data_IF_480451308687
#
_entry.id   IF_480451308687
#
_cell.length_a   1.000
_cell.length_b   1.000
_cell.length_c   1.000
_cell.angle_alpha   90.00
_cell.angle_beta   90.00
_cell.angle_gamma   90.00
#
_symmetry.space_group_name_H-M   'P 1'
#
loop_
_entity.id
_entity.type
_entity.pdbx_description
1 polymer ?
#
# COMPACT_ATOMS: atom_id res chain seq x y z
N UNK A 1 5.11 -15.58 -37.64
CA UNK A 1 4.77 -15.86 -36.51
C UNK A 1 4.90 -14.95 -35.83
N UNK A 2 3.68 -13.75 -36.00
CA UNK A 2 3.98 -13.08 -34.65
C UNK A 2 3.33 -12.96 -33.64
N UNK A 3 3.93 -12.97 -32.62
CA UNK A 3 3.54 -13.66 -31.31
C UNK A 3 3.19 -12.27 -30.45
N UNK A 4 1.94 -12.08 -30.57
CA UNK A 4 1.21 -11.02 -29.74
C UNK A 4 1.27 -11.63 -28.04
N UNK A 5 2.80 -11.48 -27.50
CA UNK A 5 2.63 -10.92 -26.25
C UNK A 5 1.35 -10.20 -25.75
N UNK A 6 0.26 -10.77 -25.08
CA UNK A 6 -0.39 -10.25 -24.44
C UNK A 6 -0.16 -9.13 -23.43
N UNK A 7 0.00 -8.38 -23.67
CA UNK A 7 0.52 -6.95 -22.75
C UNK A 7 -0.59 -7.30 -21.13
N UNK A 8 -0.03 -8.23 -20.59
CA UNK A 8 -0.97 -8.48 -19.00
C UNK A 8 -0.48 -7.43 -18.44
N UNK A 9 -0.11 -6.51 -18.54
CA UNK A 9 0.12 -5.21 -17.58
C UNK A 9 -0.79 -4.38 -17.15
N UNK A 10 -1.25 -4.53 -15.91
CA UNK A 10 -2.22 -4.27 -15.35
C UNK A 10 -1.90 -2.75 -15.26
N UNK A 11 -2.50 -1.78 -16.08
CA UNK A 11 -2.34 0.02 -16.14
C UNK A 11 -2.76 0.43 -15.04
N UNK A 12 -2.13 1.18 -14.01
CA UNK A 12 -2.65 1.46 -12.76
C UNK A 12 -2.77 2.87 -12.59
N UNK A 13 -2.97 3.18 -13.68
CA UNK A 13 -3.32 4.74 -13.39
C UNK A 13 -3.82 5.58 -15.52
N UNK A 14 -5.19 4.82 -15.23
CA UNK A 14 -6.13 5.11 -16.10
C UNK A 14 -6.89 6.53 -15.25
N UNK A 15 -5.93 7.82 -15.52
CA UNK A 15 -5.94 9.32 -14.88
C UNK A 15 -7.47 9.04 -14.96
N UNK A 16 -8.66 8.64 -15.69
CA UNK A 16 -10.03 8.91 -15.40
C UNK A 16 -10.76 8.20 -14.95
N UNK A 17 -10.15 7.66 -14.68
CA UNK A 17 -11.53 6.51 -13.89
C UNK A 17 -11.48 6.86 -12.35
N UNK A 18 -12.82 7.46 -11.74
CA UNK A 18 -13.07 8.26 -10.61
C UNK A 18 -13.07 6.74 -9.37
N UNK A 19 -12.92 5.75 -9.64
CA UNK A 19 -13.32 5.00 -8.70
C UNK A 19 -11.64 3.85 -8.60
N UNK A 20 -10.79 4.24 -8.98
CA UNK A 20 -9.27 3.93 -8.76
C UNK A 20 -9.15 4.52 -7.26
N UNK A 21 -9.09 5.39 -6.85
CA UNK A 21 -8.87 5.92 -6.01
C UNK A 21 -9.73 4.83 -4.52
N UNK A 22 -11.06 5.15 -4.64
CA UNK A 22 -11.95 4.04 -3.69
C UNK A 22 -11.07 3.02 -3.35
N UNK A 23 -10.68 1.92 -4.72
CA UNK A 23 -9.99 0.82 -4.94
C UNK A 23 -9.09 0.98 -3.72
N UNK A 24 -7.99 1.81 -4.28
CA UNK A 24 -6.91 1.79 -3.69
C UNK A 24 -6.82 2.14 -1.71
N UNK A 25 -7.99 3.20 -1.20
CA UNK A 25 -8.28 3.01 0.53
C UNK A 25 -8.90 1.92 0.71
N UNK A 26 -9.53 1.26 0.11
CA UNK A 26 -10.30 -0.08 0.60
C UNK A 26 -8.64 -1.21 0.59
N UNK A 27 -8.16 -1.32 -0.16
CA UNK A 27 -6.77 -1.89 -0.14
C UNK A 27 -5.98 -1.77 1.07
N UNK A 28 -5.71 0.15 1.35
CA UNK A 28 -5.09 -0.11 2.45
C UNK A 28 -5.87 -0.46 3.97
N UNK A 29 -6.79 -0.42 4.09
CA UNK A 29 -7.93 -0.52 4.93
C UNK A 29 -7.78 -1.74 4.86
N UNK A 30 -7.62 -2.64 4.31
CA UNK A 30 -7.87 -4.27 4.70
C UNK A 30 -6.36 -4.49 4.83
N UNK A 31 -5.32 -3.85 4.82
CA UNK A 31 -4.14 -3.98 5.06
C UNK A 31 -3.61 -3.70 6.61
N UNK A 32 -4.44 -2.59 6.84
CA UNK A 32 -4.21 -2.20 8.48
C UNK A 32 -5.07 -3.35 9.22
N UNK A 33 -6.26 -3.90 8.45
CA UNK A 33 -7.36 -4.70 9.30
C UNK A 33 -6.21 -5.97 9.57
N UNK A 34 -5.61 -6.15 8.49
CA UNK A 34 -4.17 -7.42 8.43
C UNK A 34 -3.11 -7.27 9.68
N UNK A 35 -3.15 -5.48 9.64
CA UNK A 35 -1.93 -5.65 11.11
C UNK A 35 -2.44 -5.72 12.40
N UNK A 36 -3.62 -4.88 12.52
CA UNK A 36 -4.61 -5.59 14.20
C UNK A 36 -4.61 -7.29 13.65
N UNK A 37 -5.02 -7.89 13.08
CA UNK A 37 -4.61 -9.16 13.24
C UNK A 37 -3.43 -9.86 13.76
N UNK A 38 -2.63 -9.38 13.11
CA UNK A 38 -0.81 -9.59 13.47
C UNK A 38 -0.66 -9.51 14.83
N UNK A 39 -1.62 -7.93 15.68
CA UNK A 39 -1.03 -7.99 16.53
C UNK A 39 -2.17 -8.98 17.72
N UNK A 40 -3.26 -8.86 17.09
CA UNK A 40 -4.13 -10.10 17.95
C UNK A 40 -3.33 -11.97 17.96
N UNK A 41 -2.76 -12.26 17.03
CA UNK A 41 -1.78 -13.35 16.70
C UNK A 41 -0.96 -13.32 17.78
N UNK A 42 0.05 -12.34 17.92
CA UNK A 42 1.09 -11.88 18.82
C UNK A 42 0.56 -11.77 20.23
N UNK A 43 -0.70 -11.51 21.39
CA UNK A 43 -1.05 -11.73 22.45
C UNK A 43 -1.63 -12.71 22.58
N UNK A 44 -1.99 -13.26 21.28
CA UNK A 44 -3.12 -14.41 21.50
C UNK A 44 -1.41 -15.79 21.45
N UNK A 45 -0.64 -15.81 21.23
CA UNK A 45 0.35 -16.44 21.10
C UNK A 45 1.16 -16.76 22.52
N UNK A 46 1.23 -15.20 23.12
CA UNK A 46 2.16 -15.00 24.39
C UNK A 46 1.06 -15.48 25.35
N UNK A 47 -0.42 -15.47 25.35
CA UNK A 47 -1.46 -16.22 26.38
C UNK A 47 -1.10 -17.51 26.78
N UNK A 48 -1.18 -18.08 25.43
CA UNK A 48 -0.44 -19.54 25.02
C UNK A 48 0.46 -19.91 25.89
N UNK A 49 1.78 -19.08 25.31
CA UNK A 49 3.06 -18.95 26.37
C UNK A 49 3.06 -19.20 28.00
N UNK A 50 1.94 -18.55 28.46
CA UNK A 50 1.77 -18.46 30.07
C UNK A 50 0.88 -19.62 30.54
N UNK A 51 0.57 -19.71 29.74
CA UNK A 51 -0.27 -21.76 29.61
C UNK A 51 0.50 -22.67 29.65
N UNK A 52 1.87 -22.20 28.84
CA UNK A 52 3.27 -23.40 28.92
C UNK A 52 4.14 -23.13 30.23
N UNK A 53 4.21 -22.30 30.44
CA UNK A 53 4.78 -22.10 31.74
C UNK A 53 4.94 -23.47 32.67
N UNK A 54 6.28 -23.80 33.28
CA UNK A 54 6.17 -24.88 33.98
C UNK A 54 6.01 -25.14 35.10
N UNK A 55 5.03 -26.20 35.42
CA UNK A 55 4.05 -26.38 36.25
C UNK A 55 3.89 -27.81 36.77
N UNK A 56 4.47 -28.67 37.62
CA UNK A 56 4.33 -29.75 38.59
C UNK A 56 3.14 -30.49 38.33
N UNK A 57 2.03 -29.73 37.89
CA UNK A 57 0.85 -30.30 38.28
C UNK A 57 0.20 -30.37 36.87
N UNK A 58 -0.32 -31.79 36.59
CA UNK A 58 -0.99 -31.90 35.22
C UNK A 58 -2.42 -31.49 35.26
N UNK A 59 -2.46 -29.94 35.59
CA UNK A 59 -4.19 -29.34 35.32
C UNK A 59 -4.35 -29.46 34.54
N UNK A 60 -5.56 -29.95 33.55
CA UNK A 60 -6.26 -30.19 32.54
C UNK A 60 -6.93 -29.04 32.06
N UNK A 61 -7.33 -28.24 32.72
CA UNK A 61 -7.67 -26.75 32.49
C UNK A 61 -6.97 -26.27 31.71
N UNK A 62 -5.27 -25.99 32.24
CA UNK A 62 -4.31 -25.50 31.44
C UNK A 62 -4.43 -26.11 30.19
N UNK A 63 -4.10 -27.12 30.03
CA UNK A 63 -4.01 -27.83 28.57
C UNK A 63 -4.92 -27.78 27.52
N UNK A 64 -6.72 -27.49 28.24
CA UNK A 64 -7.84 -26.93 27.11
C UNK A 64 -7.42 -25.40 27.61
N UNK A 65 -7.03 -24.60 28.33
CA UNK A 65 -6.68 -23.29 27.66
C UNK A 65 -5.73 -23.21 26.68
N UNK A 66 -4.49 -23.83 27.25
CA UNK A 66 -3.19 -23.91 26.23
C UNK A 66 -3.76 -24.46 24.99
N UNK A 67 -4.42 -25.36 24.56
CA UNK A 67 -4.90 -25.93 23.14
C UNK A 67 -5.80 -24.75 22.53
N UNK A 68 -6.83 -24.18 23.40
CA UNK A 68 -7.68 -23.56 22.42
C UNK A 68 -7.13 -22.17 22.08
N UNK A 69 -6.11 -21.72 22.94
CA UNK A 69 -5.08 -20.35 22.36
C UNK A 69 -4.14 -20.81 21.28
N UNK A 70 -3.81 -21.74 21.25
CA UNK A 70 -2.68 -22.46 20.11
C UNK A 70 -3.83 -22.46 18.98
N UNK A 71 -5.24 -23.24 18.74
CA UNK A 71 -5.74 -23.51 17.64
C UNK A 71 -6.55 -21.83 17.38
N UNK A 72 -6.97 -20.80 18.23
CA UNK A 72 -6.97 -19.35 18.04
C UNK A 72 -5.90 -18.58 17.05
N UNK A 73 -4.73 -18.55 17.37
CA UNK A 73 -3.04 -18.23 16.88
C UNK A 73 -3.09 -19.31 15.45
N UNK A 74 -3.65 -20.27 15.63
CA UNK A 74 -2.94 -21.10 14.22
C UNK A 74 -3.86 -20.25 13.32
N UNK A 75 -5.67 -19.94 13.38
CA UNK A 75 -6.59 -19.71 12.76
C UNK A 75 -6.52 -18.04 12.52
N UNK A 76 -5.97 -17.11 13.06
CA UNK A 76 -5.59 -15.55 12.86
C UNK A 76 -4.13 -15.83 11.97
N UNK A 77 -3.27 -16.66 12.44
CA UNK A 77 -2.20 -16.77 10.75
C UNK A 77 -2.64 -17.07 9.54
N UNK A 78 -3.27 -17.89 9.21
CA UNK A 78 -3.85 -18.65 8.39
C UNK A 78 -4.80 -17.88 7.65
N UNK A 79 -6.02 -16.92 8.71
CA UNK A 79 -6.42 -15.35 7.96
C UNK A 79 -5.59 -13.95 7.61
N UNK A 80 -4.44 -14.04 8.52
CA UNK A 80 -3.49 -13.19 7.87
C UNK A 80 -2.64 -13.55 6.50
N UNK A 81 -2.58 -14.95 6.31
CA UNK A 81 -1.42 -15.64 5.16
C UNK A 81 -2.91 -15.26 4.23
N UNK A 82 -4.15 -15.56 3.54
CA UNK A 82 -5.05 -15.40 3.10
C UNK A 82 -5.08 -13.74 2.43
N UNK A 83 -5.57 -12.83 3.55
CA UNK A 83 -5.23 -12.03 3.17
C UNK A 83 -4.20 -11.24 2.60
N UNK A 84 -3.22 -11.42 3.41
CA UNK A 84 -1.64 -10.94 2.32
C UNK A 84 -1.63 -11.73 0.97
N UNK A 85 -2.07 -12.71 0.75
CA UNK A 85 -1.71 -13.64 -0.55
C UNK A 85 -3.07 -12.91 -1.43
N UNK A 86 -4.16 -12.52 -1.42
CA UNK A 86 -5.07 -11.59 -2.09
C UNK A 86 -4.44 -10.04 -2.56
N UNK A 87 -3.53 -9.34 -1.57
CA UNK A 87 -3.12 -8.46 -1.76
C UNK A 87 -1.58 -8.37 -2.34
N UNK A 88 -0.70 -9.68 -2.35
CA UNK A 88 0.29 -9.51 -2.79
C UNK A 88 1.07 -9.09 -3.76
N UNK A 89 -0.32 -9.05 -4.98
CA UNK A 89 0.14 -8.59 -6.66
C UNK A 89 0.55 -6.94 -6.48
N UNK A 90 -0.34 -6.65 -5.63
CA UNK A 90 -0.16 -4.79 -5.30
C UNK A 90 1.08 -4.67 -5.01
N UNK A 91 1.58 -5.55 -4.33
CA UNK A 91 3.00 -5.22 -4.19
C UNK A 91 3.96 -5.56 -4.56
N UNK A 92 4.23 -6.58 -5.32
CA UNK A 92 4.91 -7.35 -6.46
C UNK A 92 4.97 -6.47 -7.62
N UNK A 93 3.62 -5.73 -8.49
CA UNK A 93 3.29 -4.67 -9.43
C UNK A 93 3.84 -3.47 -8.63
N UNK A 94 4.05 -3.15 -7.91
CA UNK A 94 4.46 -1.20 -7.35
C UNK A 94 5.69 -0.95 -8.59
N UNK A 95 5.35 -1.04 -9.69
CA UNK A 95 5.54 0.07 -10.53
C UNK A 95 5.03 1.20 -10.48
N UNK A 96 4.59 2.47 -9.77
CA UNK A 96 4.01 3.70 -9.93
C UNK A 96 3.64 3.88 -11.35
N UNK A 97 4.83 3.47 -12.51
CA UNK A 97 4.49 4.10 -13.48
C UNK A 97 5.15 2.81 -14.53
N UNK A 98 4.39 2.53 -15.64
CA UNK A 98 4.53 1.34 -16.26
C UNK A 98 5.88 1.71 -17.30
N UNK A 99 6.46 2.66 -17.23
CA UNK A 99 7.47 3.09 -17.68
C UNK A 99 8.48 4.38 -17.02
N UNK A 100 8.01 3.65 -15.29
CA UNK A 100 9.56 4.76 -14.81
C UNK A 100 10.85 3.85 -14.28
N UNK A 101 11.67 4.72 -14.68
CA UNK A 101 12.97 4.03 -15.00
C UNK A 101 13.43 4.28 -13.00
N UNK A 102 12.74 5.15 -12.29
CA UNK A 102 13.22 5.55 -11.29
C UNK A 102 12.43 4.79 -9.48
N UNK A 103 11.43 4.66 -9.91
CA UNK A 103 10.57 4.39 -9.26
C UNK A 103 9.84 5.43 -8.22
N UNK A 104 8.54 4.93 -7.46
CA UNK A 104 7.30 6.01 -7.12
C UNK A 104 7.83 7.37 -6.44
N UNK A 105 9.16 7.49 -5.44
CA UNK A 105 9.01 8.81 -4.73
C UNK A 105 9.66 9.48 -5.50
N UNK A 106 11.21 9.39 -6.56
CA UNK A 106 11.91 9.52 -7.39
C UNK A 106 10.83 10.33 -8.58
N UNK A 107 10.26 9.45 -9.18
CA UNK A 107 9.48 10.40 -10.24
C UNK A 107 8.17 11.43 -9.68
N UNK A 108 7.63 11.01 -8.12
CA UNK A 108 6.93 12.20 -7.73
C UNK A 108 8.01 13.14 -7.01
N UNK A 109 9.23 13.50 -6.61
CA UNK A 109 9.91 14.28 -6.61
C UNK A 109 10.60 15.17 -7.93
N UNK A 110 10.79 14.37 -8.89
CA UNK A 110 10.44 14.94 -10.39
C UNK A 110 9.55 15.48 -11.17
N UNK A 111 8.64 14.77 -10.52
CA UNK A 111 7.48 15.76 -11.43
C UNK A 111 7.29 16.84 -10.54
N UNK A 112 7.41 17.21 -9.23
CA UNK A 112 7.36 18.29 -8.47
C UNK A 112 8.23 19.14 -8.77
N UNK A 113 9.31 19.03 -8.99
CA UNK A 113 10.63 19.85 -9.57
C UNK A 113 10.32 20.38 -11.66
N UNK A 114 9.84 19.40 -12.29
CA UNK A 114 8.69 19.98 -13.05
C UNK A 114 8.22 20.97 -13.21
N UNK A 115 6.70 20.93 -12.11
CA UNK A 115 5.78 21.92 -11.71
C UNK A 115 6.26 23.06 -11.14
N UNK A 116 7.27 22.75 -10.76
CA UNK A 116 8.04 24.04 -10.05
C UNK A 116 8.70 25.27 -11.08
N UNK A 117 9.28 24.33 -11.76
CA UNK A 117 10.11 24.92 -12.94
C UNK A 117 9.39 25.20 -14.44
N UNK A 118 8.11 24.62 -14.93
CA UNK A 118 7.22 25.49 -15.31
C UNK A 118 6.28 26.44 -14.88
N UNK A 119 6.11 26.53 -13.43
CA UNK A 119 5.73 27.47 -12.96
C UNK A 119 6.51 28.74 -13.06
N UNK A 120 7.39 28.58 -12.66
CA UNK A 120 8.62 29.56 -12.92
C UNK A 120 9.12 30.53 -14.23
N UNK A 121 9.14 29.52 -15.24
CA UNK A 121 8.47 29.64 -16.22
C UNK A 121 7.56 30.71 -16.77
N UNK A 122 6.39 30.26 -16.56
CA UNK A 122 5.03 31.00 -16.92
C UNK A 122 4.95 32.23 -15.99
N UNK A 123 5.57 32.51 -15.09
CA UNK A 123 5.59 33.73 -14.12
C UNK A 123 6.48 34.49 -15.08
N UNK A 124 7.45 34.11 -15.66
CA UNK A 124 8.34 34.97 -16.60
C UNK A 124 7.62 35.13 -17.34
N UNK A 125 7.24 34.19 -18.06
CA UNK A 125 6.43 34.73 -19.42
C UNK A 125 5.32 35.68 -19.28
N UNK A 126 4.17 35.34 -18.26
CA UNK A 126 3.68 36.40 -17.65
C UNK A 126 4.15 38.35 -17.62
N UNK A 127 5.47 38.08 -16.82
CA UNK A 127 5.62 38.89 -16.12
C UNK A 127 6.50 40.10 -17.66
N UNK A 128 7.38 38.99 -18.38
CA UNK A 128 7.45 39.78 -19.85
C UNK A 128 6.43 40.02 -20.78
N UNK A 129 5.19 39.39 -20.73
CA UNK A 129 4.14 40.30 -21.14
C UNK A 129 3.92 40.92 -20.93
N UNK A 130 3.26 41.14 -19.39
CA UNK A 130 3.10 42.38 -18.88
C UNK A 130 3.86 43.84 -19.17
N UNK A 131 5.15 43.54 -19.12
CA UNK A 131 6.44 45.02 -19.56
C UNK A 131 6.45 44.86 -21.18
N UNK A 132 5.86 44.17 -21.84
CA UNK A 132 5.83 44.25 -23.39
C UNK A 132 4.57 44.65 -24.17
N UNK A 133 3.53 44.31 -23.46
CA UNK A 133 2.15 44.29 -23.97
C UNK A 133 1.37 45.53 -23.24
N UNK A 134 1.73 45.81 -22.42
CA UNK A 134 0.88 46.87 -21.66
C UNK A 134 0.89 47.88 -22.99
N UNK A 135 -0.82 48.56 -22.73
CA UNK A 135 -1.36 48.91 -23.88
C UNK A 135 -0.80 50.33 -24.06
N UNK A 136 -0.64 50.33 -25.12
CA UNK A 136 -0.39 51.91 -25.91
C UNK A 136 -1.29 52.39 -25.47
N UNK A 137 -1.36 53.47 -24.61
CA UNK A 137 -2.31 54.39 -23.97
C UNK A 137 -3.07 54.76 -25.26
N UNK A 138 -4.49 54.78 -25.22
CA UNK A 138 -5.49 55.55 -26.07
C UNK A 138 -6.23 56.61 -25.02
#
# INVERSE_FOLDING_TARGET
>A
MDGELLDSRVHFSDAGDPWSSSRHVAVLQSLDAVEQKLVAALRTAAAAMTHVAPRVSADESATAAFNRSSTEFLQLVREIHAELAAHIHLVADYRTFGRSTYGAEKDFALSRDKVAVVSEQLQSLSRFLEERVAPEDN
#
